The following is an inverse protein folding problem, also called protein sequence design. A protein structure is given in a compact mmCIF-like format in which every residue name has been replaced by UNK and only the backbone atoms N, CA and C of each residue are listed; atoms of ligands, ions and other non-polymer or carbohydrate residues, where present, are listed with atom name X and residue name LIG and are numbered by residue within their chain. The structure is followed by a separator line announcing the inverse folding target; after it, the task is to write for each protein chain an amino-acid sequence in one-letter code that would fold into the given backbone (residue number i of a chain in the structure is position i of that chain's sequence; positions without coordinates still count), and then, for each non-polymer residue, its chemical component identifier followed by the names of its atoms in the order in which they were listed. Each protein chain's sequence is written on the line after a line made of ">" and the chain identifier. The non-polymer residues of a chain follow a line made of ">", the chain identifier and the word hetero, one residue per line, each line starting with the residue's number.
data_IF_937373901733
#
_entry.id   IF_937373901733
#
_cell.length_a   1.000
_cell.length_b   1.000
_cell.length_c   1.000
_cell.angle_alpha   90.00
_cell.angle_beta   90.00
_cell.angle_gamma   90.00
#
_symmetry.space_group_name_H-M   'P 1'
#
loop_
_entity.id
_entity.type
_entity.pdbx_description
1 polymer ?
#
# COMPACT_ATOMS: atom_id res chain seq x y z
N UNK A 1 -15.63 -13.27 -22.57
CA UNK A 1 -16.74 -13.10 -21.73
C UNK A 1 -16.81 -14.21 -21.01
N UNK A 2 -17.20 -13.92 -19.22
CA UNK A 2 -17.40 -14.61 -18.73
C UNK A 2 -18.26 -16.25 -18.77
N UNK A 3 -18.53 -17.10 -19.64
CA UNK A 3 -19.04 -17.55 -19.92
C UNK A 3 -20.27 -18.93 -19.14
N UNK A 4 -19.33 -19.41 -17.64
CA UNK A 4 -20.02 -20.08 -16.79
C UNK A 4 -20.47 -19.40 -15.66
N UNK A 5 -21.43 -19.79 -14.99
CA UNK A 5 -22.00 -19.10 -13.83
C UNK A 5 -20.78 -18.83 -12.49
N UNK A 6 -19.63 -19.24 -12.55
CA UNK A 6 -18.56 -19.50 -11.66
C UNK A 6 -17.96 -18.62 -12.33
N UNK A 7 -17.51 -18.28 -13.73
CA UNK A 7 -16.82 -17.22 -14.76
C UNK A 7 -17.38 -15.76 -13.96
N UNK A 8 -18.48 -15.85 -13.57
CA UNK A 8 -19.50 -14.61 -13.76
C UNK A 8 -19.25 -14.21 -12.04
N UNK A 9 -19.63 -15.14 -11.12
CA UNK A 9 -19.12 -14.48 -9.98
C UNK A 9 -17.29 -14.31 -9.54
N UNK A 10 -16.45 -15.16 -10.25
CA UNK A 10 -15.12 -14.56 -10.59
C UNK A 10 -14.71 -13.07 -10.87
N UNK A 11 -15.46 -12.71 -11.57
CA UNK A 11 -15.51 -11.27 -12.49
C UNK A 11 -15.88 -10.31 -11.15
N UNK A 12 -16.81 -10.51 -10.87
CA UNK A 12 -17.34 -9.86 -9.62
C UNK A 12 -16.83 -9.31 -8.21
N UNK A 13 -16.02 -10.89 -8.04
CA UNK A 13 -15.30 -10.60 -6.58
C UNK A 13 -13.70 -10.26 -7.16
N UNK A 14 -13.30 -10.04 -8.48
CA UNK A 14 -12.24 -9.76 -8.92
C UNK A 14 -12.13 -8.05 -8.36
N UNK A 15 -13.07 -7.56 -9.11
CA UNK A 15 -13.36 -6.20 -9.30
C UNK A 15 -13.40 -5.31 -7.07
N UNK A 16 -14.12 -6.58 -6.72
CA UNK A 16 -14.09 -5.82 -5.01
C UNK A 16 -12.80 -6.02 -4.97
N UNK A 17 -12.07 -7.05 -4.92
CA UNK A 17 -10.73 -7.03 -4.46
C UNK A 17 -10.03 -6.16 -5.14
N UNK A 18 -10.05 -5.63 -6.71
CA UNK A 18 -9.24 -4.82 -7.17
C UNK A 18 -9.75 -3.31 -6.39
N UNK A 19 -10.64 -2.66 -6.21
CA UNK A 19 -10.60 -1.56 -5.57
C UNK A 19 -10.42 -1.25 -4.32
N UNK A 20 -10.65 -2.59 -3.71
CA UNK A 20 -9.98 -2.46 -2.56
C UNK A 20 -8.20 -2.67 -2.31
N UNK A 21 -7.68 -3.45 -2.99
CA UNK A 21 -6.18 -3.47 -3.02
C UNK A 21 -5.84 -2.25 -3.61
N UNK A 22 -6.46 -1.53 -4.24
CA UNK A 22 -6.24 0.17 -4.92
C UNK A 22 -6.23 1.08 -3.95
N UNK A 23 -7.02 0.94 -2.89
CA UNK A 23 -7.12 1.95 -1.79
C UNK A 23 -5.94 1.97 -0.94
N UNK A 24 -5.81 0.35 -0.90
CA UNK A 24 -3.91 0.50 0.49
C UNK A 24 -3.41 0.42 -0.48
N UNK A 25 -2.70 0.07 -1.78
CA UNK A 25 -1.52 0.41 -2.76
C UNK A 25 -1.42 1.91 -2.18
N UNK A 26 -3.07 2.60 -2.73
CA UNK A 26 -2.44 3.97 -2.80
C UNK A 26 -2.69 4.68 -1.03
N UNK A 27 -3.09 4.20 -0.04
CA UNK A 27 -2.34 4.66 1.26
C UNK A 27 -1.16 4.53 1.40
N UNK A 28 -0.20 3.58 1.30
CA UNK A 28 1.19 3.01 1.67
C UNK A 28 2.18 4.41 0.67
N UNK A 29 1.49 4.64 -0.46
CA UNK A 29 2.15 5.49 -1.63
C UNK A 29 1.88 6.89 -0.90
N UNK A 30 0.97 7.46 -0.27
CA UNK A 30 0.82 8.41 0.40
C UNK A 30 1.60 8.70 1.64
N UNK A 31 2.17 7.86 2.75
CA UNK A 31 2.49 7.75 3.58
C UNK A 31 4.53 8.04 2.91
N UNK A 32 4.40 7.30 2.07
CA UNK A 32 5.70 7.54 1.31
C UNK A 32 6.34 8.86 1.22
N UNK A 33 5.48 9.23 0.54
CA UNK A 33 5.21 11.25 -0.28
C UNK A 33 5.99 11.54 0.56
N UNK A 34 5.04 11.67 2.22
CA UNK A 34 4.76 12.58 3.26
C UNK A 34 6.24 12.16 3.91
N UNK A 35 6.86 11.44 3.90
CA UNK A 35 7.92 10.77 4.23
C UNK A 35 9.56 11.15 3.28
N UNK A 36 9.46 11.74 2.39
CA UNK A 36 10.39 12.06 1.00
C UNK A 36 9.80 13.63 1.41
N UNK A 37 8.54 14.52 1.41
CA UNK A 37 8.61 15.42 1.33
C UNK A 37 8.93 16.23 2.75
N UNK A 38 9.02 15.53 3.72
CA UNK A 38 9.39 16.30 4.79
C UNK A 38 11.50 15.76 5.00
N UNK A 39 11.61 15.12 4.27
CA UNK A 39 12.88 14.68 3.93
C UNK A 39 13.64 16.15 3.54
N UNK A 40 12.83 16.62 1.95
CA UNK A 40 13.30 17.47 1.55
C UNK A 40 12.85 18.92 2.13
N UNK A 41 11.81 18.84 3.20
CA UNK A 41 11.83 20.26 3.41
C UNK A 41 13.36 20.48 4.87
N UNK A 42 14.20 19.23 5.44
CA UNK A 42 15.30 19.82 6.10
C UNK A 42 14.78 19.59 7.27
N UNK A 43 13.62 19.39 7.98
CA UNK A 43 12.85 19.09 9.47
C UNK A 43 13.27 17.20 9.83
N UNK A 44 14.04 17.36 10.46
CA UNK A 44 14.86 16.05 10.84
C UNK A 44 13.42 15.67 11.65
N UNK A 45 12.85 16.46 12.73
CA UNK A 45 12.20 15.59 13.43
C UNK A 45 10.98 15.37 13.10
N UNK A 46 10.48 15.73 12.14
CA UNK A 46 9.58 15.75 11.30
C UNK A 46 9.57 14.50 10.25
N UNK A 47 10.50 14.53 9.48
CA UNK A 47 10.57 13.62 8.84
C UNK A 47 11.00 12.05 9.44
N UNK A 48 11.76 11.95 10.64
CA UNK A 48 11.74 10.99 11.83
C UNK A 48 10.15 10.10 12.28
N UNK A 49 9.29 11.22 12.51
CA UNK A 49 8.36 10.99 12.74
C UNK A 49 7.44 10.35 11.86
N UNK A 50 7.00 11.11 10.23
CA UNK A 50 6.62 10.30 9.34
C UNK A 50 7.45 9.00 9.38
N UNK A 51 8.42 8.89 9.35
CA UNK A 51 9.03 7.55 8.82
C UNK A 51 8.65 6.37 9.85
N UNK A 52 8.56 6.53 11.19
CA UNK A 52 8.15 5.69 11.74
C UNK A 52 6.78 5.30 11.67
N UNK A 53 5.59 6.08 10.89
CA UNK A 53 4.53 6.25 10.88
C UNK A 53 3.95 4.82 9.97
N UNK A 54 5.24 5.42 8.76
CA UNK A 54 5.01 4.99 7.63
C UNK A 54 5.13 3.16 7.55
N UNK A 55 6.57 3.32 8.58
CA UNK A 55 7.09 1.61 8.34
C UNK A 55 5.83 0.74 9.07
N UNK A 56 5.61 1.53 9.83
CA UNK A 56 4.10 0.21 10.47
C UNK A 56 2.67 0.07 9.36
N UNK A 57 2.70 1.00 8.53
CA UNK A 57 1.56 1.00 7.51
C UNK A 57 2.57 0.30 6.59
N UNK A 58 3.80 0.24 6.22
CA UNK A 58 4.45 -0.63 5.06
C UNK A 58 4.43 -1.95 5.30
N UNK A 59 4.67 -2.45 6.92
CA UNK A 59 4.42 -4.09 7.40
C UNK A 59 3.32 -4.40 6.90
N UNK A 60 2.18 -3.44 7.94
CA UNK A 60 1.18 -3.97 7.85
C UNK A 60 0.23 -4.57 6.60
N UNK A 61 0.72 -3.89 5.42
CA UNK A 61 0.40 -3.84 4.31
C UNK A 61 1.26 -5.20 3.37
N UNK A 62 2.47 -5.42 4.18
CA UNK A 62 3.26 -6.68 3.18
C UNK A 62 2.65 -7.84 4.08
N UNK A 63 2.00 -8.10 5.42
CA UNK A 63 1.40 -8.90 6.16
C UNK A 63 -0.14 -9.29 4.80
N UNK A 64 -0.45 -8.13 4.97
CA UNK A 64 -2.09 -8.56 4.10
C UNK A 64 -2.06 -8.85 2.71
N UNK A 65 -0.73 -9.40 2.35
CA UNK A 65 -0.38 -9.29 1.11
C UNK A 65 -0.47 -8.19 -0.19
N UNK A 66 -0.83 -7.00 -0.01
CA UNK A 66 -0.95 -5.87 -0.89
C UNK A 66 0.26 -5.39 -1.36
N UNK A 67 1.18 -5.97 -0.93
CA UNK A 67 2.76 -5.60 -0.79
C UNK A 67 3.78 -6.65 -0.79
N UNK A 68 4.88 -7.11 -1.76
CA UNK A 68 5.53 -8.92 -1.23
C UNK A 68 6.68 -7.91 -0.18
N UNK A 69 7.02 -8.93 0.65
CA UNK A 69 8.18 -8.53 1.86
C UNK A 69 9.54 -8.12 1.56
N UNK A 70 9.91 -8.10 0.44
CA UNK A 70 11.03 -7.93 -0.06
C UNK A 70 10.91 -6.02 -0.90
N UNK A 71 9.93 -6.06 -1.09
CA UNK A 71 9.25 -5.25 -1.48
C UNK A 71 9.28 -3.75 -0.70
N UNK A 72 8.40 -4.16 0.52
CA UNK A 72 8.26 -3.65 1.36
C UNK A 72 9.71 -2.83 2.69
N UNK A 73 10.56 -4.21 2.60
CA UNK A 73 12.02 -3.93 3.17
C UNK A 73 12.87 -3.05 2.27
N UNK A 74 12.45 -3.10 1.12
CA UNK A 74 13.59 -2.11 -0.05
C UNK A 74 13.02 -0.55 0.37
N UNK A 75 11.83 -0.53 0.95
CA UNK A 75 11.00 1.30 1.19
C UNK A 75 11.22 1.35 2.93
N UNK A 76 11.96 0.19 3.55
CA UNK A 76 12.06 0.73 5.03
C UNK A 76 13.68 0.72 4.60
#
# INVERSE_FOLDING_TARGET
>A
MANSPQAKKRARQAEKSRTHNASLRSMVRTYLKKVLAAIASGDQEAAKTAYVSAVSVIDRMADKGILHKNKAARHK
#
